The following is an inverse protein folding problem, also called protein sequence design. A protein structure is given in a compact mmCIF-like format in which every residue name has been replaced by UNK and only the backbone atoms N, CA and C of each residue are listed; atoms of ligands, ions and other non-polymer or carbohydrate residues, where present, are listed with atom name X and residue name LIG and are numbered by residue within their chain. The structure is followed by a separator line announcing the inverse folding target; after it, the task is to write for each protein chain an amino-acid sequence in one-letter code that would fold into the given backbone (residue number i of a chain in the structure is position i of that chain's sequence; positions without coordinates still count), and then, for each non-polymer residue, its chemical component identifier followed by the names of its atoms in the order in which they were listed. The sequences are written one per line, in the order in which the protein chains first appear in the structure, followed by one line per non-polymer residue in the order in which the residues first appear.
data_IF_592138427495
#
_entry.id   IF_592138427495
#
_cell.length_a   1.000
_cell.length_b   1.000
_cell.length_c   1.000
_cell.angle_alpha   90.00
_cell.angle_beta   90.00
_cell.angle_gamma   90.00
#
_symmetry.space_group_name_H-M   'P 1'
#
loop_
_entity.id
_entity.type
_entity.pdbx_description
1 polymer ?
#
# COMPACT_ATOMS: atom_id res chain seq x y z
N UNK A 1 27.81 12.45 -10.90
CA UNK A 1 28.07 11.56 -9.73
C UNK A 1 27.00 10.28 -10.59
N UNK A 2 27.82 9.40 -10.58
CA UNK A 2 27.11 7.94 -11.21
C UNK A 2 26.23 7.63 -9.15
N UNK A 3 24.81 7.62 -9.32
CA UNK A 3 24.40 6.82 -8.22
C UNK A 3 24.90 5.36 -8.26
N UNK A 4 25.70 5.03 -7.44
CA UNK A 4 26.39 3.88 -7.60
C UNK A 4 24.85 2.86 -7.79
N UNK A 5 24.38 2.08 -8.01
CA UNK A 5 23.10 1.12 -8.22
C UNK A 5 23.47 0.58 -6.83
N UNK A 6 22.67 0.80 -5.59
CA UNK A 6 23.11 -0.11 -4.54
C UNK A 6 22.02 -0.88 -4.11
N UNK A 7 22.04 -2.60 -4.19
CA UNK A 7 21.59 -3.21 -4.19
C UNK A 7 21.02 -3.41 -2.67
N UNK A 8 19.90 -3.82 -2.50
CA UNK A 8 19.25 -4.21 -1.21
C UNK A 8 20.22 -5.28 -0.77
N UNK A 9 20.82 -5.28 0.64
CA UNK A 9 21.33 -6.53 1.53
C UNK A 9 20.52 -7.82 1.61
N UNK A 10 20.66 -8.84 1.41
CA UNK A 10 19.99 -10.05 1.94
C UNK A 10 19.30 -9.49 3.08
N UNK A 11 19.47 -8.87 3.91
CA UNK A 11 18.99 -9.07 5.30
C UNK A 11 17.67 -7.56 5.06
N UNK A 12 17.84 -7.23 4.33
CA UNK A 12 17.01 -5.73 3.81
C UNK A 12 15.53 -6.54 3.13
N UNK A 13 16.06 -7.27 1.81
CA UNK A 13 15.21 -7.90 0.71
C UNK A 13 14.16 -8.55 1.62
N UNK A 14 14.58 -9.52 2.72
CA UNK A 14 13.95 -10.48 3.76
C UNK A 14 13.19 -9.38 4.35
N UNK A 15 13.25 -8.19 5.19
CA UNK A 15 12.59 -7.55 5.68
C UNK A 15 11.45 -7.09 4.63
N UNK A 16 11.75 -6.62 3.51
CA UNK A 16 10.84 -6.35 2.62
C UNK A 16 9.30 -7.31 2.44
N UNK A 17 9.75 -8.68 1.62
CA UNK A 17 9.52 -9.84 2.19
C UNK A 17 8.65 -9.75 3.01
N UNK A 18 8.98 -9.80 4.31
CA UNK A 18 8.03 -10.20 5.71
C UNK A 18 7.19 -8.87 5.80
N UNK A 19 7.67 -8.11 5.68
CA UNK A 19 6.90 -6.90 5.27
C UNK A 19 5.24 -6.62 4.83
N UNK A 20 5.47 -7.64 3.42
CA UNK A 20 4.46 -7.77 2.68
C UNK A 20 3.17 -8.69 3.02
N UNK A 21 4.12 -9.55 4.14
CA UNK A 21 2.63 -10.47 4.99
C UNK A 21 1.90 -9.55 5.68
N UNK A 22 1.63 -8.79 6.61
CA UNK A 22 1.11 -8.39 7.45
C UNK A 22 1.39 -6.59 7.47
N UNK A 23 2.19 -5.83 6.86
CA UNK A 23 2.49 -4.27 6.72
C UNK A 23 3.04 -3.99 8.23
N UNK A 24 3.83 -5.23 9.40
CA UNK A 24 3.74 -4.67 10.15
C UNK A 24 5.68 -4.75 10.16
N UNK A 25 6.16 -3.36 10.30
CA UNK A 25 7.42 -3.41 10.04
C UNK A 25 8.39 -3.59 11.30
N UNK A 26 7.80 -4.17 12.71
CA UNK A 26 8.15 -4.53 13.56
C UNK A 26 8.50 -5.49 14.13
N UNK A 27 7.03 -6.28 13.61
CA UNK A 27 7.22 -7.87 13.08
C UNK A 27 8.22 -8.34 12.02
N UNK A 28 7.93 -7.65 11.30
CA UNK A 28 9.22 -7.84 9.87
C UNK A 28 10.40 -8.03 10.61
N UNK A 29 11.14 -7.04 11.15
CA UNK A 29 11.99 -6.49 11.31
C UNK A 29 12.79 -8.36 12.42
N UNK A 30 12.07 -8.07 13.26
CA UNK A 30 12.13 -9.43 14.15
C UNK A 30 12.21 -10.59 13.27
N UNK A 31 11.31 -10.99 12.26
CA UNK A 31 11.31 -11.86 11.60
C UNK A 31 12.80 -11.82 10.50
N UNK A 32 13.20 -10.43 10.42
CA UNK A 32 14.36 -10.96 9.45
C UNK A 32 15.76 -10.95 10.23
N UNK A 33 15.63 -10.90 11.36
CA UNK A 33 16.33 -11.06 12.25
C UNK A 33 17.36 -9.96 12.83
N UNK A 34 16.83 -8.41 12.80
CA UNK A 34 16.72 -7.71 14.31
C UNK A 34 16.42 -7.78 15.46
N UNK A 35 17.20 -7.21 16.40
CA UNK A 35 17.04 -7.45 17.85
C UNK A 35 15.78 -7.21 18.20
N UNK A 36 15.25 -7.97 18.99
CA UNK A 36 13.49 -7.74 19.66
C UNK A 36 13.77 -6.20 20.44
N UNK A 37 14.74 -5.83 20.70
CA UNK A 37 15.05 -4.40 21.13
C UNK A 37 14.86 -2.86 20.27
N UNK A 38 15.58 -3.36 19.29
CA UNK A 38 15.30 -2.72 18.26
C UNK A 38 14.76 -2.41 17.48
N UNK A 39 13.86 -3.56 17.16
CA UNK A 39 12.95 -4.19 15.77
C UNK A 39 11.72 -2.87 15.44
N UNK A 40 11.48 -2.03 16.44
CA UNK A 40 10.78 -1.53 16.30
C UNK A 40 11.29 -0.05 15.39
N UNK A 41 12.54 0.46 16.06
CA UNK A 41 13.31 1.70 15.39
C UNK A 41 13.62 1.04 14.25
N UNK A 42 14.21 0.05 14.15
CA UNK A 42 15.15 -0.66 13.11
C UNK A 42 13.85 -0.61 11.68
N UNK A 43 12.69 -0.85 12.35
CA UNK A 43 11.46 -1.44 11.17
C UNK A 43 11.13 -0.27 10.48
N UNK A 44 11.07 1.25 11.60
CA UNK A 44 10.44 2.56 11.07
C UNK A 44 11.89 3.01 10.58
N UNK A 45 12.86 2.98 10.78
CA UNK A 45 14.15 3.12 10.18
C UNK A 45 14.23 3.09 8.32
N UNK A 46 14.09 1.05 8.11
CA UNK A 46 13.91 0.52 7.23
C UNK A 46 13.11 1.37 5.83
N UNK A 47 11.72 1.29 6.51
CA UNK A 47 10.91 2.17 5.45
C UNK A 47 10.95 3.52 5.35
N UNK A 48 11.88 4.14 5.59
CA UNK A 48 12.70 5.91 5.36
C UNK A 48 13.72 5.48 3.87
N UNK A 49 14.09 4.61 3.73
CA UNK A 49 15.15 3.83 2.92
C UNK A 49 14.87 4.07 1.62
N UNK A 50 15.37 4.83 0.77
CA UNK A 50 14.18 4.56 -0.65
C UNK A 50 14.69 3.41 -1.43
N UNK A 51 15.83 2.16 -1.23
CA UNK A 51 16.13 1.25 -1.29
C UNK A 51 15.42 -0.04 -1.14
N UNK A 52 14.47 0.25 0.34
CA UNK A 52 13.35 -0.37 0.39
C UNK A 52 12.19 -0.13 0.20
N UNK A 53 12.23 0.65 -0.05
CA UNK A 53 10.73 1.74 -0.77
C UNK A 53 10.44 1.33 -2.12
N UNK A 54 11.66 1.28 -2.72
CA UNK A 54 11.44 0.73 -4.20
C UNK A 54 11.73 -1.10 -4.27
N UNK A 55 11.80 -1.76 -3.59
CA UNK A 55 12.10 -2.87 -3.17
C UNK A 55 10.72 -3.54 -2.90
N UNK A 56 9.81 -2.17 -1.74
CA UNK A 56 8.64 -3.13 -1.76
C UNK A 56 7.51 -2.37 -2.50
N UNK A 57 7.99 -1.48 -3.56
CA UNK A 57 7.11 -1.06 -4.83
C UNK A 57 7.02 -2.16 -5.54
N UNK A 58 8.29 -2.73 -5.97
CA UNK A 58 8.36 -3.76 -6.95
C UNK A 58 7.65 -5.05 -6.36
N UNK A 59 7.81 -5.41 -5.08
CA UNK A 59 6.73 -6.44 -4.78
C UNK A 59 5.51 -6.76 -4.95
N UNK A 60 4.86 -5.02 -4.45
CA UNK A 60 3.74 -4.70 -4.72
C UNK A 60 3.00 -5.02 -6.11
N UNK A 61 3.85 -4.17 -6.97
CA UNK A 61 3.42 -4.38 -8.35
C UNK A 61 3.92 -5.52 -9.11
N UNK A 62 4.57 -6.85 -8.30
CA UNK A 62 4.59 -8.46 -8.53
C UNK A 62 3.78 -8.78 -8.26
N UNK A 63 2.53 -8.65 -7.12
CA UNK A 63 1.80 -9.28 -6.68
C UNK A 63 0.53 -9.24 -6.80
N UNK A 64 0.49 -7.64 -7.81
CA UNK A 64 -0.63 -7.02 -8.48
C UNK A 64 -0.59 -8.09 -9.46
N UNK A 65 0.00 -8.15 -9.94
CA UNK A 65 -0.02 -8.70 -11.64
C UNK A 65 -0.27 -9.82 -11.73
N UNK A 66 0.06 -10.96 -10.90
CA UNK A 66 -0.34 -12.46 -10.48
C UNK A 66 -1.28 -12.30 -10.25
N UNK A 67 -1.69 -11.37 -9.22
CA UNK A 67 -3.33 -11.86 -8.50
C UNK A 67 -4.49 -10.61 -9.16
N UNK A 68 -3.90 -9.96 -10.65
CA UNK A 68 -4.31 -8.91 -10.85
C UNK A 68 -5.77 -8.19 -9.91
N UNK A 69 -5.09 -7.80 -9.24
CA UNK A 69 -6.22 -7.41 -8.10
C UNK A 69 -5.05 -6.13 -7.87
N UNK A 70 -5.70 -5.26 -8.05
CA UNK A 70 -5.21 -3.56 -8.22
C UNK A 70 -6.41 -2.49 -7.50
N UNK A 71 -5.69 -1.53 -7.09
CA UNK A 71 -6.66 -0.30 -7.17
C UNK A 71 -8.10 -0.09 -8.15
N UNK A 72 -7.62 -0.15 -9.46
CA UNK A 72 -9.11 -0.20 -10.37
C UNK A 72 -10.26 -1.21 -10.46
N UNK A 73 -9.62 -2.64 -10.05
CA UNK A 73 -10.30 -3.43 -9.87
C UNK A 73 -10.94 -3.88 -8.48
N UNK A 74 -10.42 -3.28 -7.15
CA UNK A 74 -11.33 -2.53 -5.86
C UNK A 74 -12.41 -1.68 -5.74
N UNK A 75 -12.33 -0.41 -7.20
CA UNK A 75 -13.21 0.42 -7.36
C UNK A 75 -13.75 -0.55 -7.95
N UNK A 76 -13.85 -0.93 -9.35
CA UNK A 76 -14.74 -1.51 -9.89
C UNK A 76 -15.86 -2.59 -9.34
N UNK A 77 -15.33 -3.39 -8.43
CA UNK A 77 -15.73 -4.28 -7.39
C UNK A 77 -16.97 -3.77 -6.58
N UNK A 78 -16.34 -2.73 -6.11
CA UNK A 78 -16.78 -1.87 -4.90
C UNK A 78 -18.65 -0.82 -5.66
N UNK A 79 -18.11 -0.57 -6.95
CA UNK A 79 -19.45 0.32 -7.52
C UNK A 79 -20.44 -1.09 -7.87
N UNK A 80 -19.99 -2.05 -8.57
CA UNK A 80 -20.61 -3.26 -8.61
C UNK A 80 -21.75 -3.91 -7.37
N UNK A 81 -21.17 -3.63 -5.99
CA UNK A 81 -21.63 -4.13 -5.52
C UNK A 81 -22.63 -2.93 -5.08
N UNK A 82 -22.18 -1.62 -4.71
CA UNK A 82 -23.21 -0.58 -4.69
C UNK A 82 -24.33 -1.00 -5.13
N UNK A 83 -23.98 -1.11 -7.11
CA UNK A 83 -25.40 -1.33 -7.58
C UNK A 83 -26.05 -2.70 -7.25
N UNK A 84 -25.81 -3.13 -6.60
CA UNK A 84 -26.22 -4.35 -6.59
C UNK A 84 -26.79 -4.09 -5.08
N UNK A 85 -26.61 -3.58 -4.04
CA UNK A 85 -27.21 -3.19 -3.11
C UNK A 85 -28.37 -1.83 -3.10
N UNK A 86 -28.28 -1.48 -3.87
CA UNK A 86 -29.35 0.00 -4.64
C UNK A 86 -30.02 -0.85 -5.32
N UNK A 87 -29.99 -1.59 -6.00
CA UNK A 87 -31.31 -2.55 -6.92
C UNK A 87 -32.49 -2.67 -6.11
N UNK A 88 -33.64 -2.14 -6.76
CA UNK A 88 -34.85 -2.19 -5.89
C UNK A 88 -35.21 -3.73 -5.39
N UNK A 89 -36.21 -3.81 -4.84
CA UNK A 89 -36.54 -5.19 -4.28
C UNK A 89 -36.22 -5.68 -3.41
N UNK A 90 -35.96 -7.11 -3.76
CA UNK A 90 -35.95 -7.90 -1.76
C UNK A 90 -34.72 -8.13 -2.07
N UNK A 91 -33.86 -7.22 -2.97
CA UNK A 91 -31.66 -7.06 -3.04
C UNK A 91 -31.60 -5.80 -2.63
N UNK A 92 -32.26 -5.10 -2.41
CA UNK A 92 -31.84 -3.40 -1.42
C UNK A 92 -31.22 -4.02 -0.28
N UNK A 93 -29.88 -3.55 0.01
CA UNK A 93 -29.19 -3.45 0.97
C UNK A 93 -28.87 -2.05 1.64
N UNK A 94 -29.21 -1.78 2.39
CA UNK A 94 -28.51 0.07 2.68
C UNK A 94 -27.27 -0.40 3.39
N UNK A 95 -26.79 -1.01 3.87
CA UNK A 95 -25.84 -1.71 4.73
C UNK A 95 -24.51 -1.68 4.13
N UNK A 96 -24.74 -2.45 3.60
CA UNK A 96 -23.71 -2.99 1.87
C UNK A 96 -23.72 -1.64 1.26
N UNK A 97 -24.55 -0.81 0.78
CA UNK A 97 -24.56 -0.16 0.08
C UNK A 97 -23.12 1.53 0.62
N UNK A 98 -23.91 1.30 1.98
CA UNK A 98 -22.64 1.84 2.76
C UNK A 98 -21.45 1.90 2.98
N UNK A 99 -21.41 0.70 3.08
CA UNK A 99 -19.71 -0.08 3.31
C UNK A 99 -19.12 0.17 1.64
N UNK A 100 -19.90 -0.09 0.68
CA UNK A 100 -19.20 0.10 -0.64
C UNK A 100 -19.05 1.76 -1.05
N UNK A 101 -20.01 2.62 -0.53
CA UNK A 101 -19.56 3.84 -0.50
C UNK A 101 -18.31 4.55 -0.09
N UNK A 102 -18.14 3.73 1.14
CA UNK A 102 -17.03 4.16 1.93
C UNK A 102 -15.68 4.00 1.89
N UNK A 103 -15.50 2.45 0.85
CA UNK A 103 -14.81 1.79 0.40
C UNK A 103 -14.38 2.57 -1.02
N UNK A 104 -14.70 3.30 -1.52
CA UNK A 104 -14.83 4.26 -3.25
C UNK A 104 -14.50 5.66 -2.29
N UNK A 105 -15.01 6.30 -1.10
CA UNK A 105 -14.73 7.41 -0.59
C UNK A 105 -13.40 7.55 -0.20
N UNK A 106 -12.81 6.16 0.38
CA UNK A 106 -11.48 6.27 1.02
C UNK A 106 -10.40 6.19 0.01
N UNK A 107 -10.66 5.13 -1.01
CA UNK A 107 -9.78 5.15 -2.17
C UNK A 107 -9.42 6.53 -2.90
N UNK A 108 -10.51 7.19 -3.14
CA UNK A 108 -10.55 8.45 -3.57
C UNK A 108 -9.82 9.73 -2.94
N UNK A 109 -10.45 9.59 -1.42
CA UNK A 109 -9.64 10.59 -0.69
C UNK A 109 -8.05 10.11 -0.54
N UNK A 110 -7.76 8.70 -0.67
CA UNK A 110 -5.91 8.85 -0.45
C UNK A 110 -5.31 9.17 -1.93
N UNK A 111 -6.42 9.19 -3.11
CA UNK A 111 -5.49 10.42 -4.84
C UNK A 111 -5.49 11.15 -4.45
N UNK A 112 -6.79 12.10 -3.80
CA UNK A 112 -6.95 12.89 -4.02
C UNK A 112 -5.97 14.12 -3.03
N UNK A 113 -5.46 13.12 -2.01
CA UNK A 113 -4.06 13.25 -1.02
C UNK A 113 -2.98 13.19 -1.52
N UNK A 114 -2.87 12.13 -2.31
CA UNK A 114 -1.13 11.97 -3.19
C UNK A 114 -1.09 13.21 -4.05
N UNK A 115 -2.39 13.38 -4.87
CA UNK A 115 -2.31 14.46 -6.18
C UNK A 115 -1.88 16.15 -5.28
N UNK A 116 -2.44 16.28 -4.52
CA UNK A 116 -2.00 17.63 -3.43
C UNK A 116 -0.66 17.46 -3.48
N UNK A 117 -0.15 16.48 -2.25
CA UNK A 117 1.37 16.54 -2.39
C UNK A 117 2.01 16.60 -3.39
N UNK A 118 2.04 15.74 -4.42
CA UNK A 118 2.59 16.01 -5.95
C UNK A 118 2.81 17.31 -6.33
N UNK A 119 1.88 17.70 -6.17
CA UNK A 119 1.72 19.20 -6.74
C UNK A 119 1.95 20.38 -5.43
N UNK A 120 1.71 19.95 -4.35
CA UNK A 120 2.47 20.65 -3.47
C UNK A 120 4.19 21.42 -3.43
N UNK A 121 4.99 19.67 -3.32
CA UNK A 121 5.94 19.48 -4.15
C UNK A 121 6.88 19.99 -5.33
N UNK A 122 5.88 20.29 -6.43
CA UNK A 122 6.33 20.62 -7.36
C UNK A 122 6.35 21.78 -7.59
N UNK A 123 5.65 23.09 -6.95
CA UNK A 123 5.43 24.18 -6.43
C UNK A 123 6.49 24.98 -5.66
N UNK A 124 7.12 23.68 -4.70
CA UNK A 124 8.37 24.34 -4.06
C UNK A 124 9.49 24.34 -4.28
N UNK A 125 9.63 23.66 -5.36
CA UNK A 125 11.14 23.30 -6.05
C UNK A 125 11.29 24.35 -7.26
N UNK A 126 10.32 25.52 -7.55
CA UNK A 126 10.51 26.55 -8.59
C UNK A 126 10.41 27.63 -7.40
#
# INVERSE_FOLDING_TARGET
MTRRNQKATAKQKMFCLEYMIDLNATQAAIRSGYSVKTAASAGAENLTKSIIKDEITKLKLARSRKTKINAEYVLRMSDELLKRCMAEGKEFNAAGAGKALDLIGKHISVQAYNEKSSIESTIKVK
#
